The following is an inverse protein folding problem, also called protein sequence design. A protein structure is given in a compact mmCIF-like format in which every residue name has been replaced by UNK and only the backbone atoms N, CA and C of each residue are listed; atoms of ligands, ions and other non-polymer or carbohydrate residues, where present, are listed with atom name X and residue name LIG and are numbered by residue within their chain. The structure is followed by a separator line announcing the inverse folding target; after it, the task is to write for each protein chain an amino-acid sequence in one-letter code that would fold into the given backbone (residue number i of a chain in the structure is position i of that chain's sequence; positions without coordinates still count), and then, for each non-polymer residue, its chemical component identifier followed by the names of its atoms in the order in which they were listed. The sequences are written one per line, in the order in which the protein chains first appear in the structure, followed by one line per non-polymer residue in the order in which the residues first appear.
data_IF_420630734912
#
_entry.id   IF_420630734912
#
_cell.length_a   1.000
_cell.length_b   1.000
_cell.length_c   1.000
_cell.angle_alpha   90.00
_cell.angle_beta   90.00
_cell.angle_gamma   90.00
#
_symmetry.space_group_name_H-M   'P 1'
#
loop_
_entity.id
_entity.type
_entity.pdbx_description
1 polymer ?
#
# COMPACT_ATOMS: atom_id res chain seq x y z
N UNK A 1 37.34 -33.45 -11.01
CA UNK A 1 38.59 -32.40 -9.77
C UNK A 1 37.53 -32.41 -8.80
N UNK A 2 37.21 -33.32 -7.46
CA UNK A 2 36.72 -33.38 -6.43
C UNK A 2 36.78 -32.19 -6.00
N UNK A 3 38.15 -31.85 -5.96
CA UNK A 3 37.93 -30.77 -5.17
C UNK A 3 37.33 -29.20 -5.24
N UNK A 4 37.06 -29.21 -6.33
CA UNK A 4 36.10 -27.73 -7.08
C UNK A 4 34.54 -28.14 -6.42
N UNK A 5 34.10 -29.33 -6.10
CA UNK A 5 32.64 -29.43 -5.57
C UNK A 5 32.95 -29.16 -4.26
N UNK A 6 33.58 -30.06 -3.47
CA UNK A 6 33.89 -29.77 -2.28
C UNK A 6 33.96 -28.18 -1.46
N UNK A 7 34.76 -27.26 -2.11
CA UNK A 7 34.96 -26.10 -2.09
C UNK A 7 33.41 -25.22 -2.56
N UNK A 8 32.86 -25.80 -3.79
CA UNK A 8 31.31 -25.34 -3.47
C UNK A 8 30.67 -25.26 -2.82
N UNK A 9 30.54 -27.01 -2.63
CA UNK A 9 29.46 -26.79 -1.22
C UNK A 9 29.54 -26.20 0.36
N UNK A 10 31.07 -25.92 0.76
CA UNK A 10 31.25 -25.04 1.64
C UNK A 10 31.08 -23.49 1.23
N UNK A 11 31.04 -23.02 0.33
CA UNK A 11 30.72 -21.69 -0.09
C UNK A 11 29.45 -21.61 0.17
N UNK A 12 28.52 -22.51 -0.41
CA UNK A 12 26.96 -22.54 -0.64
C UNK A 12 26.55 -22.73 1.10
N UNK A 13 26.97 -23.49 2.18
CA UNK A 13 26.56 -23.66 3.36
C UNK A 13 27.50 -21.92 3.77
N UNK A 14 28.72 -21.69 3.71
CA UNK A 14 28.50 -20.44 4.29
C UNK A 14 28.05 -18.96 4.10
N UNK A 15 27.78 -18.68 2.79
CA UNK A 15 27.09 -17.95 1.72
C UNK A 15 25.56 -17.86 1.48
N UNK A 16 25.12 -19.36 1.56
CA UNK A 16 23.59 -19.45 1.04
C UNK A 16 23.40 -19.50 -0.45
N UNK A 17 24.58 -19.05 -1.02
CA UNK A 17 24.29 -18.71 -2.46
C UNK A 17 24.66 -20.06 -3.06
N UNK A 18 23.55 -20.98 -3.81
CA UNK A 18 23.48 -22.20 -4.35
C UNK A 18 24.36 -21.61 -6.06
N UNK A 19 24.33 -20.69 -6.93
CA UNK A 19 24.56 -20.61 -8.15
C UNK A 19 24.14 -19.00 -8.23
N UNK A 20 25.35 -18.42 -9.19
CA UNK A 20 24.62 -17.15 -10.12
C UNK A 20 23.12 -17.09 -11.05
N UNK A 21 22.01 -16.35 -11.09
CA UNK A 21 21.28 -16.50 -11.56
C UNK A 21 21.37 -16.10 -12.79
N UNK A 22 20.51 -16.98 -13.82
CA UNK A 22 20.86 -17.06 -15.29
C UNK A 22 20.49 -15.32 -15.75
N UNK A 23 19.63 -14.62 -14.64
CA UNK A 23 19.19 -13.17 -15.12
C UNK A 23 20.32 -12.42 -14.99
N UNK A 24 21.46 -12.73 -14.40
CA UNK A 24 22.70 -11.79 -14.42
C UNK A 24 23.28 -11.64 -15.61
N UNK A 25 22.96 -13.00 -16.39
CA UNK A 25 23.88 -13.36 -18.08
C UNK A 25 23.17 -12.38 -19.17
N UNK A 26 21.70 -11.70 -18.54
CA UNK A 26 21.28 -10.40 -19.65
C UNK A 26 21.40 -9.64 -19.28
N UNK A 27 22.15 -8.84 -20.76
CA UNK A 27 23.03 -7.39 -20.92
C UNK A 27 22.17 -6.28 -20.31
N UNK A 28 20.53 -6.85 -21.18
CA UNK A 28 19.45 -5.75 -20.74
C UNK A 28 19.04 -5.24 -19.24
N UNK A 29 19.16 -6.15 -18.30
CA UNK A 29 19.09 -6.58 -16.84
C UNK A 29 20.56 -5.54 -16.30
N UNK A 30 19.77 -4.15 -15.30
CA UNK A 30 20.78 -3.71 -14.53
C UNK A 30 20.03 -4.15 -13.17
N UNK A 31 20.78 -4.56 -12.61
CA UNK A 31 20.54 -4.94 -10.86
C UNK A 31 20.93 -3.82 -10.34
N UNK A 32 20.38 -3.27 -8.68
CA UNK A 32 18.68 -3.91 -8.99
C UNK A 32 17.68 -2.98 -10.06
N UNK A 33 18.22 -2.20 -10.51
CA UNK A 33 17.36 -0.99 -11.00
C UNK A 33 16.56 -1.80 -12.02
N UNK A 34 16.67 -2.49 -12.56
CA UNK A 34 15.43 -3.38 -13.45
C UNK A 34 13.91 -3.88 -12.64
N UNK A 35 14.42 -4.28 -11.66
CA UNK A 35 13.21 -4.59 -10.18
C UNK A 35 12.61 -3.52 -9.76
N UNK A 36 12.24 -2.15 -9.94
CA UNK A 36 11.78 -1.17 -9.21
C UNK A 36 10.84 -1.81 -8.23
N UNK A 37 10.42 -1.25 -7.11
CA UNK A 37 9.29 -1.70 -6.46
C UNK A 37 8.00 -1.45 -7.07
N UNK A 38 6.99 -2.63 -7.24
CA UNK A 38 5.56 -2.26 -8.11
C UNK A 38 5.04 -1.42 -7.22
N UNK A 39 3.90 -1.44 -7.93
CA UNK A 39 2.97 -0.11 -6.93
C UNK A 39 1.65 -0.86 -5.62
N UNK A 40 1.95 -2.33 -6.18
CA UNK A 40 1.12 -3.71 -5.19
C UNK A 40 1.88 -3.33 -3.92
N UNK A 41 3.25 -3.41 -3.56
CA UNK A 41 4.04 -3.30 -2.71
C UNK A 41 3.78 -2.11 -2.03
N UNK A 42 4.73 -1.35 -2.31
CA UNK A 42 4.69 0.40 -1.96
C UNK A 42 3.22 1.00 -1.46
N UNK A 43 2.45 0.74 -2.93
CA UNK A 43 1.21 1.84 -2.55
C UNK A 43 -0.12 0.84 -1.31
N UNK A 44 -0.34 -0.43 -1.52
CA UNK A 44 -1.25 -1.73 -1.12
C UNK A 44 -0.78 -1.95 0.05
N UNK A 45 0.04 -2.81 -0.06
CA UNK A 45 0.65 -3.31 1.00
C UNK A 45 1.49 -2.91 2.11
N UNK A 46 2.23 -1.29 1.98
CA UNK A 46 2.55 -0.44 2.72
C UNK A 46 1.87 0.56 3.06
N UNK A 47 1.56 1.52 2.00
CA UNK A 47 0.67 3.08 2.68
C UNK A 47 -0.36 2.75 2.74
N UNK A 48 -1.10 1.94 2.26
CA UNK A 48 -2.47 1.98 2.49
C UNK A 48 -2.94 1.06 4.33
N UNK A 49 -2.56 0.24 4.64
CA UNK A 49 -2.03 -0.24 6.14
C UNK A 49 -1.46 0.57 6.90
N UNK A 50 -0.25 1.31 6.32
CA UNK A 50 0.18 1.90 7.50
C UNK A 50 -0.79 3.52 7.59
N UNK A 51 -1.41 3.82 6.90
CA UNK A 51 -2.37 5.18 7.10
C UNK A 51 -3.85 4.61 7.89
N UNK A 52 -4.30 3.62 7.67
CA UNK A 52 -5.28 3.02 8.03
C UNK A 52 -5.08 2.86 10.12
N UNK A 53 -3.93 2.27 10.23
CA UNK A 53 -2.95 2.17 11.23
C UNK A 53 -2.73 3.44 12.15
N UNK A 54 -2.21 4.27 11.41
CA UNK A 54 -2.28 6.09 11.86
C UNK A 54 -3.60 6.83 12.43
N UNK A 55 -4.56 6.36 11.61
CA UNK A 55 -5.74 6.91 11.81
C UNK A 55 -6.57 6.12 12.82
N UNK A 56 -6.25 4.79 12.83
CA UNK A 56 -6.94 3.91 14.35
C UNK A 56 -5.83 3.61 15.69
N UNK A 57 -5.44 4.13 15.54
CA UNK A 57 -3.96 4.34 16.36
C UNK A 57 -3.28 2.88 17.12
N UNK A 58 -3.45 2.22 15.96
CA UNK A 58 -2.42 0.50 16.79
C UNK A 58 -0.91 0.83 16.62
N UNK A 59 -0.46 2.28 15.93
CA UNK A 59 1.08 2.50 15.91
C UNK A 59 1.86 3.55 17.22
N UNK A 60 0.97 3.84 17.55
CA UNK A 60 1.39 5.15 18.33
C UNK A 60 0.75 4.64 20.29
N UNK A 61 1.43 3.53 20.62
CA UNK A 61 1.06 3.44 22.36
C UNK A 61 1.42 4.78 22.97
N UNK A 62 2.24 5.54 22.93
CA UNK A 62 2.56 6.92 23.40
C UNK A 62 1.71 7.80 23.57
N UNK A 63 1.42 8.36 24.88
CA UNK A 63 0.56 9.68 24.96
C UNK A 63 1.62 10.62 25.16
N UNK A 64 1.01 11.50 23.67
CA UNK A 64 1.36 12.92 23.45
C UNK A 64 0.59 13.78 23.13
N UNK A 65 0.16 14.94 23.97
CA UNK A 65 -1.30 15.28 24.27
C UNK A 65 -1.78 16.06 22.60
N UNK A 66 -0.79 16.18 21.64
CA UNK A 66 -0.97 16.50 20.39
C UNK A 66 -1.97 16.02 19.47
N UNK A 67 -2.28 14.74 19.68
CA UNK A 67 -2.72 13.55 19.51
C UNK A 67 -4.70 13.12 18.89
N UNK A 68 -5.15 14.53 19.28
CA UNK A 68 -6.64 14.53 19.14
C UNK A 68 -6.77 14.67 17.72
N UNK A 69 -6.38 15.69 16.92
CA UNK A 69 -7.09 15.98 15.70
C UNK A 69 -6.96 15.06 14.29
N UNK A 70 -6.71 14.00 14.66
CA UNK A 70 -6.19 13.20 13.42
C UNK A 70 -6.90 11.83 13.68
N UNK A 71 -7.23 11.43 15.07
CA UNK A 71 -8.39 10.40 15.39
C UNK A 71 -9.86 10.02 14.80
N UNK A 72 -9.90 8.84 14.49
CA UNK A 72 -11.01 8.37 13.89
C UNK A 72 -11.74 7.54 14.87
N UNK A 73 -12.78 7.52 15.99
CA UNK A 73 -12.63 6.68 17.05
C UNK A 73 -13.31 5.24 16.89
N UNK A 74 -12.98 4.29 17.50
CA UNK A 74 -13.10 3.06 17.18
C UNK A 74 -14.88 2.54 16.81
N UNK A 75 -15.49 3.36 17.34
CA UNK A 75 -17.36 2.96 16.96
C UNK A 75 -17.86 3.75 15.84
N UNK A 76 -16.27 4.68 15.18
CA UNK A 76 -17.01 4.71 13.37
C UNK A 76 -16.05 4.22 12.89
N UNK A 77 -15.12 3.44 13.26
CA UNK A 77 -14.22 2.53 12.79
C UNK A 77 -15.32 1.10 12.39
N UNK A 78 -15.70 0.29 13.15
CA UNK A 78 -16.90 -0.21 13.52
C UNK A 78 -17.69 -0.29 12.71
N UNK A 79 -18.58 1.22 12.61
CA UNK A 79 -19.55 1.45 11.64
C UNK A 79 -18.71 1.34 10.13
N UNK A 80 -17.72 1.72 9.52
CA UNK A 80 -17.10 1.62 8.46
C UNK A 80 -17.40 0.39 7.99
N UNK A 81 -16.61 -0.66 9.00
CA UNK A 81 -16.36 -1.77 7.84
C UNK A 81 -18.15 -2.85 8.15
N UNK A 82 -19.13 -2.23 9.14
CA UNK A 82 -20.23 -2.98 8.99
C UNK A 82 -20.69 -2.12 7.40
N UNK A 83 -20.83 -0.93 7.24
CA UNK A 83 -20.97 -0.35 5.80
C UNK A 83 -20.52 -1.26 5.03
N UNK A 84 -18.98 -1.36 4.85
CA UNK A 84 -18.63 -2.51 4.02
C UNK A 84 -18.87 -3.58 3.40
N UNK A 85 -19.42 -4.21 4.43
CA UNK A 85 -19.94 -5.57 4.50
C UNK A 85 -21.63 -5.81 3.73
N UNK A 86 -21.89 -4.47 4.26
CA UNK A 86 -23.40 -3.97 3.36
C UNK A 86 -23.67 -3.96 1.82
N UNK A 87 -22.28 -3.13 1.80
CA UNK A 87 -22.60 -2.97 0.20
C UNK A 87 -21.49 -4.01 -0.40
N UNK A 88 -21.13 -5.10 0.58
CA UNK A 88 -20.36 -6.50 -0.26
C UNK A 88 -22.02 -6.55 -1.30
N UNK A 89 -23.14 -6.84 -0.67
CA UNK A 89 -24.15 -7.54 -0.78
C UNK A 89 -24.54 -7.20 -2.28
N UNK A 90 -24.08 -6.26 -3.18
CA UNK A 90 -24.97 -5.75 -3.92
C UNK A 90 -23.52 -4.81 -5.01
N UNK A 91 -22.27 -5.71 -4.54
CA UNK A 91 -21.11 -5.45 -5.54
C UNK A 91 -21.08 -6.18 -6.55
N UNK A 92 -20.87 -5.24 -8.14
CA UNK A 92 -20.71 -6.25 -9.04
C UNK A 92 -19.81 -7.20 -9.07
N UNK A 93 -19.71 -8.10 -9.66
CA UNK A 93 -18.30 -8.85 -9.33
C UNK A 93 -17.47 -8.87 -10.30
N UNK A 94 -17.36 -7.80 -11.57
CA UNK A 94 -16.25 -7.04 -11.87
C UNK A 94 -15.08 -6.60 -11.61
N UNK A 95 -15.82 -6.48 -9.79
CA UNK A 95 -14.72 -5.06 -9.16
C UNK A 95 -13.94 -6.20 -8.20
N UNK A 96 -14.19 -7.27 -8.55
CA UNK A 96 -13.09 -8.41 -7.99
C UNK A 96 -13.72 -8.84 -6.80
N UNK A 97 -12.62 -8.81 -5.83
CA UNK A 97 -13.06 -9.61 -4.38
C UNK A 97 -13.98 -8.61 -3.98
N UNK A 98 -14.82 -9.26 -2.86
CA UNK A 98 -16.02 -8.88 -2.20
C UNK A 98 -15.42 -7.91 -0.93
N UNK A 99 -15.62 -6.74 -0.80
CA UNK A 99 -15.34 -5.67 0.03
C UNK A 99 -15.65 -6.91 1.98
N UNK A 100 -14.40 -6.71 2.64
CA UNK A 100 -14.85 -7.35 4.15
C UNK A 100 -14.41 -6.23 5.24
N UNK A 101 -15.16 -6.32 6.52
CA UNK A 101 -15.58 -5.46 7.38
C UNK A 101 -13.47 -5.09 7.65
N UNK A 102 -13.09 -3.87 7.10
CA UNK A 102 -11.95 -4.02 7.60
C UNK A 102 -11.42 -3.43 8.85
N UNK A 103 -12.38 -3.07 9.54
CA UNK A 103 -12.06 -2.88 11.07
C UNK A 103 -11.80 -4.21 11.87
N UNK A 104 -12.70 -5.42 11.75
CA UNK A 104 -12.12 -7.11 11.78
C UNK A 104 -11.40 -7.54 11.66
N UNK A 105 -11.02 -7.17 9.78
CA UNK A 105 -10.35 -8.12 8.90
C UNK A 105 -9.03 -7.56 8.57
N UNK A 106 -8.56 -5.91 8.53
CA UNK A 106 -7.51 -5.45 8.30
C UNK A 106 -6.18 -6.51 8.02
N UNK A 107 -5.90 -7.35 8.89
CA UNK A 107 -4.77 -7.83 9.48
C UNK A 107 -4.31 -9.08 7.98
N UNK A 108 -5.84 -9.30 7.59
CA UNK A 108 -6.10 -10.75 6.67
C UNK A 108 -6.06 -9.51 5.16
N UNK A 109 -6.01 -8.64 4.98
CA UNK A 109 -6.38 -8.12 4.05
C UNK A 109 -4.67 -8.34 3.17
N UNK A 110 -5.52 -8.76 1.28
CA UNK A 110 -4.40 -8.79 0.14
C UNK A 110 -4.66 -7.58 -0.28
N UNK A 111 -3.72 -7.44 -1.27
CA UNK A 111 -2.93 -6.59 -2.23
C UNK A 111 -4.15 -6.09 -2.68
N UNK A 112 -5.24 -6.67 -3.33
CA UNK A 112 -6.87 -6.37 -3.62
C UNK A 112 -7.32 -5.65 -2.73
N UNK A 113 -7.68 -6.04 -2.27
CA UNK A 113 -8.34 -5.65 -0.71
C UNK A 113 -8.01 -4.01 -0.49
N UNK A 114 -6.70 -4.20 -0.41
CA UNK A 114 -5.95 -2.57 -0.13
C UNK A 114 -6.26 -1.43 -1.52
N UNK A 115 -5.82 -2.18 -2.49
CA UNK A 115 -6.38 -1.15 -3.58
C UNK A 115 -7.89 -1.26 -3.67
N UNK A 116 -9.02 -2.10 -3.49
CA UNK A 116 -10.45 -1.09 -3.41
C UNK A 116 -10.70 -0.69 -2.33
N UNK A 117 -10.03 -1.05 -0.86
CA UNK A 117 -10.06 0.39 0.10
C UNK A 117 -9.65 2.07 -0.57
N UNK A 118 -8.11 1.62 -0.86
CA UNK A 118 -8.10 3.27 -1.74
C UNK A 118 -8.54 3.87 -2.66
N UNK A 119 -9.40 3.31 -3.39
CA UNK A 119 -9.88 3.44 -4.81
C UNK A 119 -11.09 3.93 -5.16
N UNK A 120 -11.93 2.82 -3.98
CA UNK A 120 -13.45 3.10 -4.29
C UNK A 120 -14.09 3.30 -2.53
N UNK A 121 -13.33 2.95 -1.55
CA UNK A 121 -13.88 2.84 -0.38
C UNK A 121 -13.67 4.07 0.82
N UNK A 122 -12.19 4.52 0.87
CA UNK A 122 -11.83 5.73 1.38
C UNK A 122 -12.29 6.69 1.47
N UNK A 123 -12.50 7.46 0.10
CA UNK A 123 -12.93 8.67 0.14
C UNK A 123 -14.38 8.74 0.93
N UNK A 124 -15.28 7.90 0.41
CA UNK A 124 -16.84 8.39 0.54
C UNK A 124 -16.68 7.58 2.16
N UNK A 125 -16.38 6.76 2.32
CA UNK A 125 -16.25 6.26 3.85
C UNK A 125 -15.97 7.03 4.78
N UNK A 126 -14.56 8.05 4.63
CA UNK A 126 -13.56 8.48 5.67
C UNK A 126 -14.34 10.30 5.85
N UNK A 127 -15.05 10.56 4.79
CA UNK A 127 -15.73 12.17 4.71
C UNK A 127 -16.75 12.18 6.17
N UNK A 128 -16.40 13.46 6.17
CA UNK A 128 -16.95 13.86 7.28
C UNK A 128 -16.61 12.94 8.88
N UNK A 129 -15.68 11.80 8.87
CA UNK A 129 -15.29 11.60 9.75
C UNK A 129 -13.98 11.69 10.14
N UNK A 130 -13.47 11.80 9.31
CA UNK A 130 -11.48 12.19 9.03
C UNK A 130 -11.79 13.88 8.97
N UNK A 131 -10.63 14.70 9.51
CA UNK A 131 -10.41 16.09 9.48
C UNK A 131 -10.66 16.35 7.76
N UNK A 132 -10.98 17.48 6.93
CA UNK A 132 -10.91 17.67 5.82
C UNK A 132 -9.61 17.84 5.32
N UNK A 133 -8.47 18.63 6.15
CA UNK A 133 -7.11 18.59 5.45
C UNK A 133 -6.90 17.60 5.68
N UNK A 134 -6.96 16.22 6.00
CA UNK A 134 -5.95 15.08 6.19
C UNK A 134 -6.50 14.54 4.90
N UNK A 135 -8.03 14.15 4.48
CA UNK A 135 -8.80 14.02 3.56
C UNK A 135 -8.91 14.33 2.31
N UNK A 136 -8.03 15.54 2.61
CA UNK A 136 -7.72 16.47 1.11
C UNK A 136 -6.83 15.64 0.36
N UNK A 137 -5.53 15.36 1.61
CA UNK A 137 -4.47 14.88 1.43
C UNK A 137 -4.12 13.33 0.92
N UNK A 138 -4.94 12.77 1.69
CA UNK A 138 -4.86 11.55 1.23
C UNK A 138 -5.94 11.32 -0.19
N UNK A 139 -6.95 12.54 -0.83
CA UNK A 139 -7.40 12.30 -2.10
C UNK A 139 -6.21 12.29 -2.90
N UNK A 140 -5.00 13.02 -3.08
CA UNK A 140 -3.76 13.10 -3.76
C UNK A 140 -3.11 12.00 -4.10
N UNK A 141 -3.27 11.36 -2.34
CA UNK A 141 -2.61 9.78 -2.66
C UNK A 141 -3.71 9.06 -3.60
N UNK A 142 -4.89 8.81 -3.57
CA UNK A 142 -6.09 8.12 -4.18
C UNK A 142 -5.96 8.55 -5.51
N UNK A 143 -5.75 10.13 -5.87
CA UNK A 143 -5.56 10.22 -7.01
C UNK A 143 -4.43 9.03 -7.88
N UNK A 144 -3.09 9.99 -7.58
CA UNK A 144 -1.75 8.95 -7.55
C UNK A 144 -1.80 7.52 -8.00
N UNK A 145 -2.61 7.16 -6.91
CA UNK A 145 -3.00 5.52 -7.59
C UNK A 145 -3.48 5.37 -8.93
N UNK A 146 -5.07 5.97 -8.72
CA UNK A 146 -5.38 6.00 -10.06
C UNK A 146 -4.56 6.07 -10.93
N UNK A 147 -4.07 7.22 -11.42
CA UNK A 147 -2.70 7.56 -12.42
C UNK A 147 -2.49 5.95 -12.82
N UNK A 148 -1.42 5.60 -11.74
CA UNK A 148 -0.75 4.18 -11.95
C UNK A 148 -1.52 3.55 -12.24
N UNK A 149 -2.50 2.97 -12.12
CA UNK A 149 -3.90 2.25 -12.13
C UNK A 149 -4.28 2.01 -13.82
N UNK A 150 -4.18 3.21 -14.76
CA UNK A 150 -4.89 3.72 -15.91
C UNK A 150 -3.80 2.83 -16.76
N UNK A 151 -4.51 2.35 -18.05
CA UNK A 151 -3.87 1.70 -19.28
C UNK A 151 -3.35 2.04 -19.89
N UNK A 152 -3.60 3.32 -20.24
CA UNK A 152 -2.88 4.45 -21.10
C UNK A 152 -1.93 5.74 -20.73
N UNK A 153 -1.17 6.00 -20.33
CA UNK A 153 -0.50 7.49 -19.75
C UNK A 153 -0.37 8.32 -20.98
N UNK A 154 -0.80 9.24 -20.72
CA UNK A 154 -0.50 10.60 -21.29
C UNK A 154 0.91 11.01 -20.59
N UNK A 155 1.63 11.85 -21.81
CA UNK A 155 2.86 12.30 -21.04
C UNK A 155 3.27 12.87 -19.89
N UNK A 156 2.09 14.03 -19.43
CA UNK A 156 1.83 14.55 -18.47
C UNK A 156 1.59 13.91 -16.81
N UNK A 157 1.49 12.21 -17.01
CA UNK A 157 0.66 12.22 -15.93
C UNK A 157 1.88 11.36 -14.61
N UNK A 158 3.41 11.58 -15.58
CA UNK A 158 4.81 11.12 -14.60
C UNK A 158 4.94 12.31 -13.21
N UNK A 159 4.89 13.47 -13.93
CA UNK A 159 4.73 15.37 -13.52
C UNK A 159 3.63 14.84 -12.45
N UNK A 160 2.71 14.55 -12.68
CA UNK A 160 1.27 14.86 -11.83
C UNK A 160 1.36 13.60 -10.52
N UNK A 161 1.70 12.17 -11.18
CA UNK A 161 2.06 11.24 -9.70
C UNK A 161 2.79 11.97 -8.85
N UNK A 162 4.06 11.98 -9.58
CA UNK A 162 5.22 13.29 -8.71
C UNK A 162 4.75 14.48 -7.94
N UNK A 163 4.17 15.60 -8.17
CA UNK A 163 3.06 16.19 -7.40
C UNK A 163 2.43 16.04 -6.63
N UNK A 164 1.67 15.06 -6.87
CA UNK A 164 0.62 14.30 -6.26
C UNK A 164 0.85 13.03 -5.01
N UNK A 165 2.14 12.90 -4.73
CA UNK A 165 2.93 11.80 -4.23
C UNK A 165 3.60 13.23 -3.11
N UNK A 166 4.39 14.48 -3.51
CA UNK A 166 5.17 15.02 -2.67
C UNK A 166 4.27 16.09 -2.12
N UNK A 167 3.16 16.50 -2.70
CA UNK A 167 1.84 17.25 -1.59
C UNK A 167 1.54 16.17 -0.92
N UNK A 168 1.15 14.78 -0.79
CA UNK A 168 0.83 13.61 0.39
C UNK A 168 1.83 13.41 1.34
N UNK A 169 2.88 13.71 0.61
CA UNK A 169 4.43 13.25 1.40
C UNK A 169 4.33 14.14 2.70
N UNK A 170 4.54 15.46 2.36
CA UNK A 170 5.05 16.60 2.92
C UNK A 170 4.07 17.06 4.24
N UNK A 171 3.18 16.33 3.72
CA UNK A 171 1.89 16.43 5.05
C UNK A 171 1.98 15.56 6.16
N UNK A 172 2.46 14.47 6.26
CA UNK A 172 3.19 13.95 7.30
C UNK A 172 4.41 13.90 7.78
N UNK A 173 5.26 14.57 7.22
CA UNK A 173 6.67 14.65 7.98
C UNK A 173 6.58 16.29 8.82
N UNK A 174 5.61 17.21 8.83
CA UNK A 174 5.60 18.01 9.72
C UNK A 174 4.69 17.63 10.82
#
# INVERSE_FOLDING_TARGET
SIDNKYKKEQLIKNYGIKGTSKLLEIKALKFPWSFPIDIMHFFFKNIAPLMFAYWSQKFFKNNSEDSNIYKINNSIWEEIGNKMKEISKNMPLDIGRLPQNIYKHYVGFKAVEWRNWITLFSLPLLNGKLDKRYLLRWNKFVKAVELCLQYIYINNDLNEISDLLNEFYFHYEK
#
